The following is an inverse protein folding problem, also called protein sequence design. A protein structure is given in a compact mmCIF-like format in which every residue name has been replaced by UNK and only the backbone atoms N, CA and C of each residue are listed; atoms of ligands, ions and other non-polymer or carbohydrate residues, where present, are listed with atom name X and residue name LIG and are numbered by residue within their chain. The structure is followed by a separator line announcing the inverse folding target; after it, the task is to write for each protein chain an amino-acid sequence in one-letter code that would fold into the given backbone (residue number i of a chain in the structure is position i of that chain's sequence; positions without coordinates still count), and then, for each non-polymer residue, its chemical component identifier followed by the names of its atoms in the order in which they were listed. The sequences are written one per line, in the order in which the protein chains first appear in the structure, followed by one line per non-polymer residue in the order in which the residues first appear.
data_IF_316445572087
#
_entry.id   IF_316445572087
#
_cell.length_a   1.000
_cell.length_b   1.000
_cell.length_c   1.000
_cell.angle_alpha   90.00
_cell.angle_beta   90.00
_cell.angle_gamma   90.00
#
_symmetry.space_group_name_H-M   'P 1'
#
loop_
_entity.id
_entity.type
_entity.pdbx_description
1 polymer ?
#
# COMPACT_ATOMS: atom_id res chain seq x y z
N UNK A 1 6.47 -12.63 9.95
CA UNK A 1 6.97 -12.17 8.82
C UNK A 1 8.73 -11.79 8.32
N UNK A 2 9.10 -12.10 7.19
CA UNK A 2 10.57 -12.07 6.83
C UNK A 2 10.33 -10.66 6.45
N UNK A 3 11.38 -10.30 5.98
CA UNK A 3 12.14 -9.28 5.27
C UNK A 3 11.74 -8.80 4.21
N UNK A 4 11.29 -9.27 3.27
CA UNK A 4 10.81 -9.44 1.72
C UNK A 4 9.23 -8.80 1.62
N UNK A 5 8.51 -9.88 2.63
CA UNK A 5 7.27 -9.40 2.94
C UNK A 5 7.15 -8.00 3.30
N UNK A 6 8.31 -7.52 4.50
CA UNK A 6 8.02 -6.28 5.09
C UNK A 6 8.64 -4.88 4.28
N UNK A 7 9.36 -4.83 2.84
CA UNK A 7 9.68 -4.80 1.79
C UNK A 7 8.39 -4.20 1.09
N UNK A 8 8.01 -4.99 0.86
CA UNK A 8 6.77 -5.51 -0.39
C UNK A 8 5.86 -4.59 0.17
N UNK A 9 5.95 -4.59 1.27
CA UNK A 9 3.95 -3.79 1.98
C UNK A 9 4.20 -2.11 1.98
N UNK A 10 5.95 -2.03 2.44
CA UNK A 10 6.33 -0.23 2.44
C UNK A 10 6.29 -0.03 1.34
N UNK A 11 6.96 -0.60 -0.34
CA UNK A 11 7.09 -0.03 -1.42
C UNK A 11 5.39 -0.11 -2.29
N UNK A 12 4.37 -0.73 -1.59
CA UNK A 12 3.65 -0.92 -1.95
C UNK A 12 2.02 -1.03 -1.51
N UNK A 13 2.09 -0.19 -0.49
CA UNK A 13 0.79 0.14 0.56
C UNK A 13 0.00 0.10 -0.34
N UNK A 14 0.23 1.63 -0.75
CA UNK A 14 -1.09 2.54 -1.86
C UNK A 14 -1.39 1.40 -2.43
N UNK A 15 -0.87 0.15 -2.97
CA UNK A 15 -2.08 -0.15 -4.02
C UNK A 15 -2.70 -1.45 -2.65
N UNK A 16 -2.00 -2.05 -1.38
CA UNK A 16 -2.32 -2.79 -0.65
C UNK A 16 -3.36 -2.38 0.02
N UNK A 17 -3.74 -1.35 0.39
CA UNK A 17 -4.87 -0.15 1.40
C UNK A 17 -5.92 0.38 -0.01
N UNK A 18 -6.62 -0.33 -0.02
CA UNK A 18 -7.92 0.62 -0.49
C UNK A 18 -8.79 1.26 0.89
N UNK A 19 -9.07 2.14 0.36
CA UNK A 19 -9.98 3.51 1.88
C UNK A 19 -10.24 3.12 2.60
N UNK A 20 -10.38 1.80 3.71
CA UNK A 20 -10.94 2.19 4.70
C UNK A 20 -10.41 2.24 5.78
N UNK A 21 -9.12 1.88 6.09
CA UNK A 21 -8.55 1.98 7.45
C UNK A 21 -8.16 3.05 7.49
N UNK A 22 -8.00 3.71 8.91
CA UNK A 22 -7.16 4.39 9.48
C UNK A 22 -5.97 4.45 9.36
N UNK A 23 -5.13 4.01 9.44
CA UNK A 23 -3.42 3.65 9.53
C UNK A 23 -2.99 4.41 7.91
N UNK A 24 -3.75 3.38 7.04
CA UNK A 24 -3.46 3.88 5.74
C UNK A 24 -3.69 5.68 5.19
N UNK A 25 -4.58 6.14 5.65
CA UNK A 25 -5.04 7.67 5.76
C UNK A 25 -3.65 8.12 6.14
N UNK A 26 -3.33 7.70 7.50
CA UNK A 26 -2.30 8.57 8.02
C UNK A 26 -1.07 8.48 7.38
N UNK A 27 -0.50 7.15 6.65
CA UNK A 27 0.36 6.92 6.25
C UNK A 27 0.39 8.38 4.85
N UNK A 28 -0.53 7.73 3.99
CA UNK A 28 -0.87 8.64 3.10
C UNK A 28 -0.53 10.05 3.30
N UNK A 29 -1.44 10.85 3.83
CA UNK A 29 -0.75 11.97 4.40
C UNK A 29 0.56 12.22 5.02
N UNK A 30 1.06 11.47 5.36
CA UNK A 30 2.34 11.90 6.17
C UNK A 30 3.11 11.79 4.88
N UNK A 31 3.13 11.37 3.54
CA UNK A 31 3.38 10.76 2.43
C UNK A 31 3.83 12.25 1.88
N UNK A 32 2.51 12.44 1.27
CA UNK A 32 2.25 13.72 1.00
C UNK A 32 3.55 14.75 0.56
N UNK A 33 3.97 15.60 1.74
CA UNK A 33 5.03 16.32 1.54
C UNK A 33 6.04 16.60 1.47
N UNK A 34 6.67 15.19 2.07
CA UNK A 34 7.58 14.31 0.93
C UNK A 34 7.88 14.05 -0.35
N UNK A 35 6.69 13.45 -0.92
CA UNK A 35 6.60 13.22 -2.49
C UNK A 35 5.24 13.50 -3.22
N UNK A 36 5.25 15.03 -3.24
CA UNK A 36 4.11 15.41 -3.95
C UNK A 36 3.59 14.88 -5.14
N UNK A 37 4.11 14.13 -5.97
CA UNK A 37 3.63 12.86 -6.77
C UNK A 37 2.27 11.84 -6.29
N UNK A 38 2.04 11.76 -4.60
CA UNK A 38 1.44 10.67 -4.02
C UNK A 38 1.09 11.69 -3.36
N UNK A 39 -0.38 11.49 -3.15
CA UNK A 39 -1.20 10.25 -3.37
C UNK A 39 -2.35 11.31 -4.61
N UNK A 40 -3.77 10.05 -4.83
CA UNK A 40 -4.70 11.18 -5.68
C UNK A 40 -4.99 12.84 -5.40
N UNK A 41 -5.13 13.22 -6.19
CA UNK A 41 -5.27 14.97 -5.80
C UNK A 41 -6.44 14.98 -5.07
N UNK A 42 -7.59 14.11 -5.08
CA UNK A 42 -9.11 14.26 -4.34
C UNK A 42 -9.08 13.89 -3.19
N UNK A 43 -8.05 13.08 -2.67
CA UNK A 43 -7.73 13.08 -1.37
C UNK A 43 -6.65 13.49 -0.80
N UNK A 44 -5.45 14.06 -1.38
CA UNK A 44 -4.64 15.06 -0.72
C UNK A 44 -5.34 16.51 -0.35
N UNK A 45 -6.56 16.90 -1.52
CA UNK A 45 -7.11 18.13 -0.99
C UNK A 45 -7.96 17.99 0.08
N UNK A 46 -8.77 16.50 0.95
CA UNK A 46 -9.22 16.62 2.06
C UNK A 46 -8.18 16.31 2.75
N UNK A 47 -7.07 15.93 2.88
CA UNK A 47 -5.75 16.02 3.93
C UNK A 47 -5.72 17.31 4.23
N UNK A 48 -5.65 18.55 3.68
CA UNK A 48 -4.85 19.68 3.74
C UNK A 48 -5.85 20.42 4.70
N UNK A 49 -7.37 19.94 4.60
CA UNK A 49 -7.90 21.08 5.35
C UNK A 49 -7.75 20.03 6.69
N UNK A 50 -7.08 19.07 7.50
CA UNK A 50 -7.37 18.84 8.44
C UNK A 50 -5.87 18.66 9.26
N UNK A 51 -4.89 19.10 8.50
CA UNK A 51 -3.24 18.96 9.35
C UNK A 51 -1.97 19.59 8.49
N UNK A 52 -1.45 20.27 9.43
CA UNK A 52 -0.83 21.43 9.37
C UNK A 52 0.77 20.24 8.03
N UNK A 53 1.54 20.90 7.49
CA UNK A 53 2.16 20.09 6.76
C UNK A 53 3.92 19.97 7.21
N UNK A 54 4.08 20.86 8.65
CA UNK A 54 5.18 20.21 9.64
C UNK A 54 4.53 18.89 10.60
N UNK A 55 3.21 18.90 10.61
CA UNK A 55 2.83 17.49 11.87
C UNK A 55 2.65 16.70 10.70
N UNK A 56 2.34 16.23 9.47
CA UNK A 56 2.68 15.04 8.51
C UNK A 56 4.00 14.96 8.08
N UNK A 57 5.27 15.87 7.75
CA UNK A 57 6.74 15.86 7.60
C UNK A 57 6.92 14.67 9.19
N UNK A 58 6.79 15.67 10.47
CA UNK A 58 7.16 14.84 11.70
C UNK A 58 6.70 13.52 11.77
N UNK A 59 5.52 13.66 11.30
CA UNK A 59 4.60 11.83 11.62
C UNK A 59 5.07 10.80 10.34
N UNK A 60 5.51 11.72 9.42
CA UNK A 60 6.22 10.57 8.17
C UNK A 60 7.43 10.01 9.05
N UNK A 61 8.62 11.14 9.71
CA UNK A 61 9.85 10.97 10.14
C UNK A 61 9.47 9.83 11.35
N UNK A 62 8.56 9.85 12.60
CA UNK A 62 8.37 8.73 13.27
C UNK A 62 8.07 7.77 12.93
N UNK A 63 7.19 7.75 11.65
CA UNK A 63 6.82 6.24 10.91
C UNK A 63 8.06 5.59 10.35
N UNK A 64 9.55 6.13 9.83
CA UNK A 64 10.45 6.03 9.49
C UNK A 64 11.07 5.21 9.97
N UNK A 65 11.37 5.62 11.18
CA UNK A 65 11.84 5.44 13.20
C UNK A 65 11.81 4.40 13.28
N UNK A 66 10.62 3.94 13.42
CA UNK A 66 9.86 2.86 13.99
C UNK A 66 9.19 2.13 12.31
N UNK A 67 9.57 2.15 11.20
CA UNK A 67 8.99 1.34 10.21
C UNK A 67 8.59 -0.14 10.05
N UNK A 68 9.42 -1.08 11.36
CA UNK A 68 8.69 -2.33 11.49
C UNK A 68 7.43 -2.37 12.24
N UNK A 69 7.41 -1.51 13.40
CA UNK A 69 6.24 -1.54 13.66
C UNK A 69 4.74 -1.24 13.52
N UNK A 70 5.28 0.21 12.01
CA UNK A 70 4.01 0.49 11.53
C UNK A 70 3.93 -0.82 10.36
N UNK A 71 4.75 -1.21 9.49
CA UNK A 71 4.36 -2.15 8.72
C UNK A 71 3.37 -3.44 9.68
N UNK A 72 4.08 -3.64 10.55
CA UNK A 72 3.46 -5.25 11.42
C UNK A 72 2.05 -5.03 11.59
N UNK A 73 1.52 -3.52 11.64
CA UNK A 73 0.08 -3.29 12.41
C UNK A 73 -0.76 -2.78 10.67
N UNK A 74 -0.31 -1.90 9.79
CA UNK A 74 -1.01 -2.06 8.40
C UNK A 74 -1.18 -3.75 8.32
N UNK A 75 -0.04 -4.45 8.24
CA UNK A 75 -0.19 -6.11 7.72
C UNK A 75 -1.76 -6.67 8.52
N UNK A 76 -1.32 -6.60 9.99
CA UNK A 76 -2.53 -7.19 10.99
C UNK A 76 -4.02 -6.40 10.19
N UNK A 77 -4.00 -5.17 9.90
CA UNK A 77 -5.27 -4.90 9.50
C UNK A 77 -5.86 -5.58 7.88
N UNK A 78 -4.86 -6.06 6.90
CA UNK A 78 -4.95 -6.73 6.05
C UNK A 78 -4.81 -7.65 5.90
N UNK A 79 -4.26 -8.42 6.71
CA UNK A 79 -3.94 -10.43 6.51
C UNK A 79 -4.99 -10.81 6.32
N UNK A 80 -6.28 -10.60 6.61
CA UNK A 80 -7.19 -11.61 6.09
C UNK A 80 -8.19 -11.60 4.57
N UNK A 81 -6.89 -10.15 4.05
CA UNK A 81 -7.31 -9.48 3.10
C UNK A 81 -6.40 -9.71 1.80
N UNK A 82 -5.31 -10.23 2.58
CA UNK A 82 -3.52 -10.25 1.13
C UNK A 82 -3.47 -11.90 1.65
N UNK A 83 -2.77 -12.01 0.18
CA UNK A 83 -1.98 -13.21 0.30
C UNK A 83 -1.02 -12.57 -0.70
N UNK A 84 0.38 -13.23 0.15
CA UNK A 84 1.41 -13.14 -0.41
C UNK A 84 1.90 -14.55 -1.38
N UNK A 85 2.28 -13.75 -2.63
CA UNK A 85 2.79 -15.22 -3.56
C UNK A 85 3.83 -14.75 -4.66
N UNK A 86 4.46 -15.67 -5.12
CA UNK A 86 5.56 -15.67 -5.89
C UNK A 86 4.89 -14.76 -7.56
N UNK A 87 5.54 -14.44 -8.23
CA UNK A 87 5.01 -14.10 -9.71
C UNK A 87 5.72 -15.30 -10.68
N UNK A 88 5.20 -15.83 -11.28
CA UNK A 88 5.35 -16.87 -12.17
C UNK A 88 5.77 -16.35 -13.26
N UNK A 89 6.10 -15.48 -13.55
CA UNK A 89 6.98 -14.53 -14.76
C UNK A 89 8.14 -14.34 -14.19
N UNK A 90 8.34 -13.84 -13.01
CA UNK A 90 9.26 -12.94 -12.87
C UNK A 90 10.16 -13.23 -11.34
N UNK A 91 9.33 -14.61 -10.44
CA UNK A 91 9.60 -14.82 -9.16
C UNK A 91 9.87 -13.85 -8.10
N UNK A 92 9.01 -12.53 -8.45
CA UNK A 92 9.24 -11.56 -6.96
C UNK A 92 8.27 -11.45 -6.51
N UNK A 93 8.42 -11.52 -5.23
CA UNK A 93 7.01 -11.31 -4.47
C UNK A 93 5.70 -10.26 -5.06
N UNK A 94 4.65 -10.64 -4.83
CA UNK A 94 3.20 -10.17 -5.27
C UNK A 94 2.12 -10.64 -4.19
N UNK A 95 1.04 -9.82 -4.25
CA UNK A 95 -0.07 -10.03 -3.27
C UNK A 95 -1.54 -10.61 -4.73
N UNK A 96 -1.21 -12.25 -4.94
CA UNK A 96 -1.89 -12.71 -5.46
C UNK A 96 -3.00 -13.47 -4.70
N UNK A 97 -4.47 -13.42 -5.24
CA UNK A 97 -4.86 -13.10 -6.26
C UNK A 97 -5.56 -11.79 -6.40
N UNK A 98 -5.21 -11.07 -5.28
CA UNK A 98 -5.93 -9.25 -5.16
C UNK A 98 -5.44 -8.32 -6.38
N UNK A 99 -4.16 -8.82 -6.18
CA UNK A 99 -3.73 -7.73 -7.49
C UNK A 99 -3.76 -8.39 -8.89
N UNK A 100 -4.71 -7.68 -9.85
CA UNK A 100 -4.97 -8.22 -10.92
C UNK A 100 -3.66 -8.28 -11.78
N UNK A 101 -2.22 -8.01 -11.38
CA UNK A 101 -1.10 -7.82 -11.68
C UNK A 101 0.31 -7.94 -10.97
N UNK A 102 1.08 -8.13 -11.16
CA UNK A 102 2.29 -8.19 -10.87
C UNK A 102 2.74 -6.77 -11.02
N UNK A 103 3.04 -6.37 -9.53
CA UNK A 103 3.35 -4.77 -9.89
C UNK A 103 5.21 -4.68 -9.96
N UNK A 104 5.54 -5.37 -10.29
CA UNK A 104 6.94 -5.48 -10.43
C UNK A 104 6.82 -5.52 -11.87
N UNK A 105 7.53 -6.64 -12.27
CA UNK A 105 7.24 -6.85 -14.15
C UNK A 105 5.51 -6.74 -14.57
N UNK A 106 4.84 -6.11 -14.23
CA UNK A 106 3.36 -6.12 -15.03
C UNK A 106 2.64 -7.23 -15.49
N UNK A 107 3.07 -8.57 -15.33
CA UNK A 107 1.92 -9.86 -15.70
C UNK A 107 1.36 -10.17 -15.26
N UNK A 108 0.15 -10.06 -15.71
CA UNK A 108 -1.46 -10.46 -15.10
C UNK A 108 -1.65 -11.56 -14.88
N UNK A 109 -2.04 -12.02 -14.14
CA UNK A 109 -2.47 -13.22 -13.65
C UNK A 109 -4.08 -13.60 -14.35
N UNK A 110 -4.94 -12.78 -14.94
CA UNK A 110 -5.86 -12.89 -15.56
C UNK A 110 -6.07 -12.64 -17.12
N UNK A 111 -5.40 -13.34 -17.74
CA UNK A 111 -5.74 -12.86 -19.13
C UNK A 111 -7.50 -13.08 -19.02
N UNK A 112 -8.46 -12.16 -19.55
CA UNK A 112 -9.62 -12.50 -19.77
C UNK A 112 -10.42 -13.02 -19.27
N UNK A 113 -10.93 -12.76 -17.57
CA UNK A 113 -11.56 -13.90 -17.11
C UNK A 113 -13.18 -13.64 -17.13
N UNK A 114 -13.43 -14.01 -17.81
CA UNK A 114 -15.13 -14.02 -17.59
C UNK A 114 -16.05 -14.09 -16.79
N UNK A 115 -15.52 -14.63 -15.90
CA UNK A 115 -16.25 -14.59 -14.43
C UNK A 115 -16.00 -13.42 -13.40
N UNK A 116 -15.53 -12.27 -14.14
CA UNK A 116 -15.99 -10.94 -13.72
C UNK A 116 -17.33 -10.44 -13.92
N UNK A 117 -18.42 -10.92 -14.40
CA UNK A 117 -19.43 -10.65 -14.31
C UNK A 117 -20.40 -10.44 -13.36
N UNK A 118 -20.32 -11.26 -12.42
CA UNK A 118 -20.86 -11.50 -11.42
C UNK A 118 -20.90 -11.14 -10.04
N UNK A 119 -19.42 -10.86 -9.57
CA UNK A 119 -19.27 -10.34 -8.10
C UNK A 119 -20.05 -8.71 -7.62
#
# INVERSE_FOLDING_TARGET
MDQEHFDYIWENFRYLLEPSTGYSRHLRAALFPVNPEWPDAGEVESLKSQYSREYLIKTFQEIEHNKNKYISRVYSEIEKDVYFNYCPSCKSLAVSPKSERCLKCKHEWYGTNEYRKNS
#
